data_IF_674579735564
#
_entry.id   IF_674579735564
#
_cell.length_a   1.000
_cell.length_b   1.000
_cell.length_c   1.000
_cell.angle_alpha   90.00
_cell.angle_beta   90.00
_cell.angle_gamma   90.00
#
_symmetry.space_group_name_H-M   'P 1'
#
loop_
_entity.id
_entity.type
_entity.pdbx_description
1 polymer ?
#
# COMPACT_ATOMS: atom_id res chain seq x y z
N UNK A 1 -12.16 3.86 19.37
CA UNK A 1 -12.19 3.23 20.64
C UNK A 1 -11.65 1.60 21.07
N UNK A 2 -11.24 0.64 19.95
CA UNK A 2 -10.78 -0.48 20.13
C UNK A 2 -9.58 -0.26 20.48
N UNK A 3 -9.00 0.14 19.43
CA UNK A 3 -7.15 0.49 20.28
C UNK A 3 -6.98 0.93 21.89
N UNK A 4 -7.96 1.86 21.91
CA UNK A 4 -7.88 1.97 23.52
C UNK A 4 -8.30 1.48 24.63
N UNK A 5 -9.13 0.36 24.15
CA UNK A 5 -9.68 -0.58 24.78
C UNK A 5 -8.89 -1.56 24.88
N UNK A 6 -8.41 -2.28 23.90
CA UNK A 6 -6.80 -3.20 23.49
C UNK A 6 -6.00 -3.05 24.30
N UNK A 7 -5.39 -1.29 24.35
CA UNK A 7 -4.43 -0.75 25.28
C UNK A 7 -4.75 -1.50 26.63
N UNK A 8 -5.98 -0.95 27.33
CA UNK A 8 -6.63 -0.90 28.44
C UNK A 8 -6.07 -2.35 29.41
N UNK A 9 -6.83 -3.35 27.93
CA UNK A 9 -6.92 -4.48 28.45
C UNK A 9 -5.25 -5.77 28.15
N UNK A 10 -4.35 -4.74 27.27
CA UNK A 10 -3.02 -5.25 27.62
C UNK A 10 -2.10 -4.47 28.70
N UNK A 11 -2.69 -3.80 29.35
CA UNK A 11 -2.25 -2.94 30.31
C UNK A 11 -2.69 -4.03 31.63
N UNK A 12 -3.64 -4.53 31.87
CA UNK A 12 -4.44 -5.22 32.78
C UNK A 12 -3.37 -7.20 32.71
N UNK A 13 -3.10 -7.09 32.12
CA UNK A 13 -2.13 -8.44 31.84
C UNK A 13 -0.91 -8.19 32.63
N UNK A 14 -0.41 -9.28 33.70
CA UNK A 14 0.61 -9.49 34.21
C UNK A 14 2.16 -9.18 33.42
N UNK A 15 2.93 -8.27 33.88
CA UNK A 15 4.19 -7.48 33.42
C UNK A 15 4.74 -8.96 32.85
N UNK A 16 5.01 -10.20 34.16
CA UNK A 16 5.71 -11.36 33.80
C UNK A 16 5.11 -12.20 31.95
N UNK A 17 3.61 -11.86 32.08
CA UNK A 17 2.94 -12.54 30.81
C UNK A 17 3.54 -11.50 29.52
N UNK A 18 3.12 -10.47 29.93
CA UNK A 18 3.90 -9.78 28.81
C UNK A 18 5.54 -10.25 28.16
N UNK A 19 6.19 -9.97 29.26
CA UNK A 19 7.46 -10.08 28.93
C UNK A 19 7.89 -11.13 28.01
N UNK A 20 7.39 -12.54 28.75
CA UNK A 20 7.32 -13.25 28.25
C UNK A 20 6.84 -13.43 27.08
N UNK A 21 5.57 -12.95 26.43
CA UNK A 21 5.20 -12.79 24.98
C UNK A 21 6.13 -12.12 23.96
N UNK A 22 7.06 -10.93 24.73
CA UNK A 22 7.94 -10.52 23.90
C UNK A 22 9.16 -10.95 23.75
N UNK A 23 9.68 -12.14 24.75
CA UNK A 23 10.40 -12.79 24.47
C UNK A 23 10.40 -14.27 23.25
N UNK A 24 9.30 -14.33 23.00
CA UNK A 24 8.70 -15.36 22.32
C UNK A 24 8.53 -14.87 20.83
N UNK A 25 8.08 -13.56 20.79
CA UNK A 25 8.48 -12.87 19.72
C UNK A 25 9.70 -12.58 19.17
N UNK A 26 10.84 -12.15 20.21
CA UNK A 26 12.06 -11.95 19.71
C UNK A 26 12.83 -13.31 19.79
N UNK A 27 12.54 -14.33 19.76
CA UNK A 27 12.73 -15.27 19.49
C UNK A 27 12.81 -15.86 18.41
N UNK A 28 11.18 -15.62 17.72
CA UNK A 28 10.63 -15.65 16.53
C UNK A 28 11.43 -15.03 15.37
N UNK A 29 11.50 -13.72 15.76
CA UNK A 29 12.27 -12.66 14.95
C UNK A 29 13.70 -13.24 14.81
N UNK A 30 14.31 -13.26 15.40
CA UNK A 30 15.88 -14.14 15.44
C UNK A 30 15.83 -15.09 14.47
N UNK A 31 15.11 -15.69 14.59
CA UNK A 31 14.98 -16.97 13.11
C UNK A 31 14.69 -17.05 12.23
N UNK A 32 14.32 -15.48 11.97
CA UNK A 32 13.58 -14.51 10.32
C UNK A 32 14.95 -15.33 9.25
N UNK A 33 14.65 -16.32 8.29
CA UNK A 33 15.68 -16.57 7.25
C UNK A 33 14.34 -15.87 6.18
N UNK A 34 15.84 -16.16 5.08
CA UNK A 34 14.84 -16.01 3.95
C UNK A 34 14.42 -17.21 3.82
N UNK A 35 12.50 -17.26 2.83
CA UNK A 35 12.26 -18.41 2.52
C UNK A 35 11.89 -18.97 1.47
N UNK A 36 11.71 -17.55 0.69
CA UNK A 36 11.29 -17.51 -1.17
C UNK A 36 11.84 -16.26 -1.65
N UNK A 37 12.83 -16.65 -2.31
CA UNK A 37 13.23 -15.87 -3.85
C UNK A 37 12.98 -15.72 -5.47
N UNK A 38 12.64 -14.53 -5.48
CA UNK A 38 11.67 -14.38 -6.87
C UNK A 38 12.41 -13.06 -7.51
N UNK A 39 12.09 -13.43 -9.07
CA UNK A 39 12.58 -12.15 -9.26
C UNK A 39 11.49 -11.39 -9.90
N UNK A 40 11.40 -10.01 -9.25
CA UNK A 40 10.25 -9.38 -9.86
C UNK A 40 10.24 -8.72 -11.80
N UNK A 41 11.36 -8.15 -11.60
CA UNK A 41 11.06 -7.98 -12.98
C UNK A 41 12.19 -7.41 -13.63
N UNK A 42 13.06 -6.34 -14.92
CA UNK A 42 14.37 -6.49 -15.50
C UNK A 42 14.56 -5.10 -15.16
N UNK A 43 13.81 -4.55 -14.31
CA UNK A 43 13.99 -3.17 -13.39
C UNK A 43 13.95 -3.28 -11.80
N UNK A 44 14.37 -2.10 -11.05
CA UNK A 44 14.44 -2.15 -10.07
C UNK A 44 13.04 -2.09 -9.38
N UNK A 45 12.49 -2.73 -7.80
CA UNK A 45 11.35 -3.02 -7.96
C UNK A 45 11.13 -1.86 -6.53
N UNK A 46 10.50 -0.65 -6.53
CA UNK A 46 10.62 0.54 -6.41
C UNK A 46 9.95 0.37 -4.32
N UNK A 47 8.92 -0.34 -4.31
CA UNK A 47 7.71 -0.93 -3.48
C UNK A 47 6.81 -2.07 -3.21
N UNK A 48 6.99 -2.70 -2.42
CA UNK A 48 5.90 -3.71 -2.10
C UNK A 48 4.64 -3.26 -0.95
N UNK A 49 4.01 -4.37 -1.06
CA UNK A 49 2.70 -4.14 0.29
C UNK A 49 1.78 -5.63 0.11
N UNK A 50 2.30 -5.55 1.26
CA UNK A 50 0.97 -7.33 1.53
C UNK A 50 -0.58 -7.21 1.72
N UNK A 51 -1.38 -7.73 0.98
CA UNK A 51 -2.66 -7.64 0.76
C UNK A 51 -3.23 -8.12 2.40
N UNK A 52 -4.40 -6.83 3.12
CA UNK A 52 -4.96 -7.47 4.63
C UNK A 52 -5.02 -8.74 4.87
N UNK A 53 -5.34 -10.13 4.12
CA UNK A 53 -5.43 -11.13 4.16
C UNK A 53 -4.28 -12.01 4.23
N UNK A 54 -3.07 -11.52 4.15
CA UNK A 54 -1.74 -11.94 3.41
C UNK A 54 -1.68 -12.69 2.35
N UNK A 55 -2.49 -12.90 1.83
CA UNK A 55 -2.17 -14.22 0.57
C UNK A 55 -1.77 -13.37 -0.43
N UNK A 56 -1.99 -12.11 -0.83
CA UNK A 56 -1.02 -11.35 -2.14
C UNK A 56 -0.16 -10.56 -1.64
N UNK A 57 0.66 -9.95 -2.36
CA UNK A 57 1.91 -9.23 -2.06
C UNK A 57 1.75 -8.40 -3.74
N UNK A 58 1.48 -6.72 -3.41
CA UNK A 58 2.03 -6.05 -4.93
C UNK A 58 3.28 -5.93 -4.91
N UNK A 59 3.99 -5.83 -5.89
CA UNK A 59 5.04 -4.75 -6.63
C UNK A 59 4.76 -4.12 -7.15
N UNK A 60 5.56 -2.84 -6.91
CA UNK A 60 5.69 -1.95 -7.95
C UNK A 60 7.15 -1.68 -8.52
N UNK A 61 7.15 -1.75 -10.13
CA UNK A 61 8.20 -1.49 -10.58
C UNK A 61 8.71 -0.80 -11.48
N UNK A 62 9.99 0.19 -11.87
CA UNK A 62 10.41 0.89 -12.57
C UNK A 62 10.03 0.97 -13.82
N UNK A 63 9.72 -0.11 -14.33
CA UNK A 63 9.46 -0.30 -15.64
C UNK A 63 8.01 0.03 -16.06
N UNK A 64 7.26 0.79 -15.12
CA UNK A 64 5.97 1.21 -14.93
C UNK A 64 4.67 0.03 -14.60
N UNK A 65 5.47 -1.37 -14.68
CA UNK A 65 4.02 -2.58 -14.19
C UNK A 65 4.41 -2.46 -12.74
N UNK A 66 3.35 -2.66 -11.95
CA UNK A 66 3.03 -3.41 -10.76
C UNK A 66 2.43 -4.77 -10.97
N UNK A 67 2.95 -5.68 -10.10
CA UNK A 67 2.85 -7.26 -10.33
C UNK A 67 2.18 -7.40 -8.93
N UNK A 68 1.01 -8.85 -8.96
CA UNK A 68 0.91 -9.09 -7.97
C UNK A 68 0.99 -10.62 -7.72
N UNK A 69 1.33 -11.03 -6.10
CA UNK A 69 2.09 -12.37 -6.19
C UNK A 69 1.37 -12.92 -5.32
N UNK A 70 0.92 -14.64 -5.12
CA UNK A 70 0.75 -15.46 -4.66
C UNK A 70 1.67 -15.36 -3.18
N UNK A 71 1.01 -15.60 -2.13
CA UNK A 71 1.52 -15.60 -0.48
C UNK A 71 1.40 -16.91 0.21
N UNK A 72 1.81 -17.85 0.56
CA UNK A 72 4.03 -17.91 0.39
C UNK A 72 3.93 -18.31 -0.78
N UNK A 73 3.16 -18.90 -2.23
CA UNK A 73 3.79 -19.96 -2.77
C UNK A 73 4.77 -18.36 -3.90
N UNK A 74 4.58 -17.55 -3.73
CA UNK A 74 5.25 -16.70 -4.75
C UNK A 74 5.40 -16.73 -6.18
N UNK A 75 3.93 -17.01 -6.58
CA UNK A 75 3.29 -17.38 -8.06
C UNK A 75 2.89 -16.22 -8.80
N UNK A 76 2.93 -15.12 -9.95
CA UNK A 76 2.68 -14.26 -10.48
C UNK A 76 1.11 -14.67 -10.72
N UNK A 77 -0.19 -13.52 -9.80
CA UNK A 77 -1.24 -13.80 -10.23
C UNK A 77 -1.70 -12.68 -11.41
N UNK A 78 -1.27 -11.86 -11.36
CA UNK A 78 -1.72 -10.43 -12.42
C UNK A 78 -0.60 -9.49 -12.90
N UNK A 79 -0.28 -8.99 -13.60
CA UNK A 79 -0.20 -7.53 -14.64
C UNK A 79 -0.44 -6.74 -14.57
N UNK A 80 -0.56 -5.66 -13.91
CA UNK A 80 -1.35 -4.38 -13.82
C UNK A 80 -0.42 -3.65 -14.78
N UNK A 81 -0.80 -3.26 -15.64
CA UNK A 81 -0.21 -2.30 -16.73
C UNK A 81 -1.18 -0.91 -17.06
N UNK A 82 -0.32 0.08 -16.91
CA UNK A 82 -1.16 1.61 -17.12
C UNK A 82 -0.09 2.59 -17.03
N UNK A 83 0.96 2.17 -15.90
CA UNK A 83 1.80 3.40 -15.74
C UNK A 83 3.00 3.06 -16.98
N UNK A 84 3.46 5.08 -17.64
CA UNK A 84 4.46 4.73 -18.70
C UNK A 84 5.48 4.81 -18.09
N UNK A 85 5.77 5.31 -16.59
CA UNK A 85 6.88 5.78 -16.06
C UNK A 85 7.20 4.70 -14.75
N UNK A 86 8.63 5.17 -13.94
CA UNK A 86 8.54 4.84 -13.19
C UNK A 86 7.56 4.79 -12.07
N UNK A 87 6.81 3.38 -11.21
CA UNK A 87 6.21 3.44 -10.39
C UNK A 87 7.30 3.72 -8.67
N UNK A 88 6.25 4.60 -8.13
CA UNK A 88 6.55 5.37 -7.06
C UNK A 88 6.50 4.48 -5.47
N UNK A 89 4.88 4.28 -5.58
CA UNK A 89 4.49 2.86 -4.91
C UNK A 89 3.34 1.93 -5.13
N UNK A 90 2.63 0.90 -4.64
CA UNK A 90 1.56 0.33 -4.80
C UNK A 90 1.08 -0.17 -3.65
N UNK A 91 0.18 0.37 -3.01
CA UNK A 91 -0.82 0.44 -1.55
C UNK A 91 -2.25 -0.47 -1.96
N UNK A 92 -2.32 -1.21 -1.26
CA UNK A 92 -3.71 -2.45 -0.92
C UNK A 92 -4.36 -1.13 -0.09
N UNK A 93 -6.19 -1.82 -0.60
CA UNK A 93 -7.08 -0.74 0.32
C UNK A 93 -6.98 -1.42 1.82
N UNK A 94 -7.54 -1.38 2.84
CA UNK A 94 -7.37 -1.84 4.22
C UNK A 94 -8.77 -3.04 4.32
N UNK A 95 -9.53 -2.67 3.12
CA UNK A 95 -10.16 -3.33 3.21
C UNK A 95 -10.62 -4.63 2.31
N UNK A 96 -9.33 -4.49 1.73
CA UNK A 96 -9.23 -5.46 0.36
C UNK A 96 -9.26 -6.78 0.84
N UNK A 97 -10.10 -7.70 -0.06
CA UNK A 97 -10.10 -9.01 0.00
C UNK A 97 -10.23 -9.35 1.55
N UNK A 98 -11.26 -8.46 2.07
CA UNK A 98 -11.59 -8.88 3.54
C UNK A 98 -13.01 -8.87 3.07
N UNK A 99 -13.15 -7.37 3.02
CA UNK A 99 -15.05 -6.64 2.83
C UNK A 99 -15.00 -6.25 1.25
N UNK A 100 -13.97 -5.77 0.46
CA UNK A 100 -14.38 -4.84 -0.51
C UNK A 100 -14.61 -6.78 -1.97
N UNK A 101 -15.09 -6.22 -2.57
CA UNK A 101 -15.70 -7.25 -4.13
C UNK A 101 -14.49 -6.74 -4.83
N UNK A 102 -13.91 -8.06 -5.48
CA UNK A 102 -12.84 -7.87 -6.44
C UNK A 102 -12.53 -6.70 -7.40
N UNK A 103 -13.95 -6.36 -8.35
CA UNK A 103 -14.53 -5.42 -8.89
C UNK A 103 -14.11 -4.37 -8.38
N UNK A 104 -14.13 -3.85 -6.91
CA UNK A 104 -13.82 -2.35 -6.66
C UNK A 104 -12.28 -2.16 -6.48
N UNK A 105 -12.41 -0.69 -6.17
CA UNK A 105 -10.84 -0.63 -6.09
C UNK A 105 -10.33 -0.87 -4.60
N UNK A 106 -8.97 -1.57 -5.05
CA UNK A 106 -8.61 -2.89 -4.13
C UNK A 106 -7.15 -2.27 -4.35
N UNK A 107 -6.73 -1.52 -5.23
CA UNK A 107 -5.00 -0.85 -5.12
C UNK A 107 -5.15 0.36 -5.59
N UNK A 108 -4.21 1.14 -5.30
CA UNK A 108 -3.88 2.43 -5.58
C UNK A 108 -1.88 2.66 -5.90
N UNK A 109 -1.57 2.87 -6.72
CA UNK A 109 -0.14 3.23 -7.39
C UNK A 109 -0.16 4.64 -7.93
N UNK A 110 1.17 5.30 -7.79
CA UNK A 110 1.93 6.69 -8.16
C UNK A 110 2.98 6.11 -8.99
N UNK A 111 3.35 7.57 -9.60
CA UNK A 111 4.34 7.00 -11.06
C UNK A 111 4.82 8.83 -10.76
N UNK A 112 6.17 8.27 -11.49
CA UNK A 112 7.54 9.36 -11.83
C UNK A 112 6.41 11.01 -12.44
N UNK A 113 5.48 10.53 -13.55
CA UNK A 113 5.47 11.32 -14.03
C UNK A 113 3.57 12.47 -13.48
N UNK A 114 3.43 11.87 -12.46
CA UNK A 114 2.26 12.67 -11.04
C UNK A 114 1.10 12.03 -11.35
N UNK A 115 0.82 10.55 -11.91
CA UNK A 115 -0.04 9.87 -12.52
C UNK A 115 -0.22 9.02 -10.80
N UNK A 116 -1.60 8.80 -10.76
CA UNK A 116 -1.97 8.51 -9.11
C UNK A 116 -3.05 7.02 -10.34
N UNK A 117 -3.23 6.04 -10.38
CA UNK A 117 -3.57 4.86 -10.83
C UNK A 117 -4.63 4.04 -9.84
N UNK A 118 -6.15 3.61 -9.97
CA UNK A 118 -7.00 2.64 -8.98
C UNK A 118 -7.19 1.52 -9.55
N UNK A 119 -7.03 0.45 -8.68
CA UNK A 119 -6.99 -1.03 -9.52
C UNK A 119 -8.19 -1.89 -8.86
N UNK A 120 -8.69 -2.38 -9.59
CA UNK A 120 -9.41 -4.01 -9.23
C UNK A 120 -8.92 -5.23 -9.35
N UNK A 121 -9.10 -6.15 -8.64
CA UNK A 121 -8.33 -7.46 -8.88
C UNK A 121 -8.40 -8.30 -9.92
N UNK A 122 -10.10 -7.49 -10.67
CA UNK A 122 -10.73 -8.35 -11.91
C UNK A 122 -10.26 -7.85 -13.09
N UNK A 123 -9.30 -6.68 -12.94
CA UNK A 123 -8.93 -6.25 -14.08
C UNK A 123 -7.18 -5.68 -14.33
N UNK A 124 -6.59 -6.08 -15.14
CA UNK A 124 -4.95 -5.71 -15.56
C UNK A 124 -4.54 -4.47 -15.64
N UNK A 125 -6.19 -3.71 -15.75
CA UNK A 125 -6.34 -2.07 -16.44
C UNK A 125 -6.55 -1.45 -15.77
N UNK A 126 -6.24 0.07 -15.10
CA UNK A 126 -6.73 0.54 -14.19
C UNK A 126 -8.13 0.84 -14.61
N UNK A 127 -9.21 1.09 -13.25
CA UNK A 127 -10.42 1.28 -13.12
C UNK A 127 -10.67 3.31 -13.65
N UNK A 128 -9.81 3.65 -12.74
CA UNK A 128 -9.85 5.48 -12.77
C UNK A 128 -8.42 5.59 -12.52
N UNK A 129 -8.05 7.42 -12.87
CA UNK A 129 -7.26 7.69 -12.63
C UNK A 129 -7.45 8.83 -11.78
N UNK A 130 -6.64 9.65 -10.50
CA UNK A 130 -6.95 11.04 -9.91
C UNK A 130 -5.65 11.51 -10.60
N UNK A 131 -6.30 12.91 -11.17
CA UNK A 131 -5.96 13.87 -12.07
C UNK A 131 -5.36 15.30 -11.26
N UNK A 132 -4.86 15.93 -11.26
CA UNK A 132 -4.36 17.02 -10.51
C UNK A 132 -2.76 17.31 -9.89
N UNK A 133 -2.00 16.42 -9.98
CA UNK A 133 -0.60 15.81 -9.66
C UNK A 133 0.28 16.73 -11.03
N UNK A 134 1.14 17.75 -11.28
CA UNK A 134 1.98 17.52 -12.45
C UNK A 134 3.62 17.28 -12.30
N UNK A 135 3.69 17.06 -11.25
CA UNK A 135 4.88 16.39 -10.93
C UNK A 135 4.77 14.87 -10.02
N UNK A 136 6.02 14.43 -10.21
CA UNK A 136 5.73 12.80 -9.64
C UNK A 136 5.60 13.20 -7.74
N UNK A 137 4.84 11.75 -8.24
CA UNK A 137 4.13 11.36 -6.77
C UNK A 137 4.93 10.37 -6.05
N UNK A 138 5.24 10.70 -4.72
CA UNK A 138 6.26 9.70 -4.59
C UNK A 138 5.95 8.44 -3.58
N UNK A 139 4.55 8.30 -3.32
CA UNK A 139 3.87 7.48 -2.37
C UNK A 139 2.43 8.20 -2.33
N UNK A 140 1.69 6.51 -1.66
CA UNK A 140 0.38 6.81 -1.85
C UNK A 140 -0.30 5.87 -0.38
N UNK A 141 -1.22 6.42 0.34
CA UNK A 141 -1.55 5.16 1.24
C UNK A 141 -2.87 5.58 1.64
N UNK A 142 -3.38 4.45 1.93
CA UNK A 142 -5.28 4.78 2.28
C UNK A 142 -4.92 5.22 3.57
N UNK A 143 -6.09 6.12 4.25
CA UNK A 143 -6.78 5.79 5.23
C UNK A 143 -7.37 4.60 5.76
N UNK A 144 -7.41 4.64 7.11
CA UNK A 144 -8.18 2.86 7.88
C UNK A 144 -9.41 2.74 7.32
N UNK A 145 -10.10 3.99 6.97
CA UNK A 145 -11.71 3.81 6.48
C UNK A 145 -11.76 2.99 5.15
N UNK A 146 -10.89 3.29 4.23
CA UNK A 146 -10.91 3.14 3.23
C UNK A 146 -11.39 4.32 1.75
N UNK A 147 -11.77 5.65 2.83
CA UNK A 147 -12.88 6.27 1.69
C UNK A 147 -11.74 7.29 1.07
N UNK A 148 -10.08 7.40 2.36
CA UNK A 148 -9.41 8.82 1.77
C UNK A 148 -8.21 8.29 1.18
N UNK A 149 -7.85 8.84 0.11
CA UNK A 149 -6.30 8.41 -0.30
C UNK A 149 -5.33 9.57 -0.18
N UNK A 150 -4.33 9.58 0.50
CA UNK A 150 -3.61 10.64 0.47
C UNK A 150 -2.06 10.07 -0.15
N UNK A 151 -1.76 11.48 -0.99
CA UNK A 151 -0.70 11.51 -1.99
C UNK A 151 0.50 12.33 -1.66
N UNK A 152 1.60 11.67 -1.64
CA UNK A 152 2.84 12.68 -1.38
C UNK A 152 3.69 12.98 -2.71
N UNK A 153 3.50 14.70 -2.71
CA UNK A 153 4.00 14.92 -4.25
C UNK A 153 5.43 15.94 -3.59
N UNK A 154 6.33 15.99 -5.36
CA UNK A 154 7.68 16.72 -5.15
C UNK A 154 7.35 17.92 -5.49
N UNK A 155 6.13 18.44 -5.49
CA UNK A 155 5.65 20.16 -5.11
C UNK A 155 5.75 20.42 -4.21
N UNK A 156 6.17 20.13 -3.18
CA UNK A 156 6.04 20.05 -1.17
C UNK A 156 4.64 20.19 -1.08
N UNK A 157 3.58 19.57 -1.23
CA UNK A 157 2.65 19.38 -0.99
C UNK A 157 2.36 17.86 -0.87
N UNK A 158 1.54 17.18 0.05
CA UNK A 158 0.27 16.08 0.23
C UNK A 158 -0.77 16.59 0.02
N UNK A 159 -1.46 15.93 -0.94
CA UNK A 159 -2.98 15.57 -0.88
C UNK A 159 -3.93 14.93 -0.65
N UNK A 160 -5.12 15.26 -0.10
CA UNK A 160 -5.87 14.04 0.28
C UNK A 160 -7.20 14.28 -0.70
N UNK A 161 -7.46 12.92 -1.27
CA UNK A 161 -8.54 12.40 -1.90
C UNK A 161 -9.59 11.91 -1.45
N UNK A 162 -11.18 12.47 -1.77
CA UNK A 162 -12.37 11.11 -0.90
C UNK A 162 -12.59 11.11 -2.03
N UNK A 163 -12.74 9.12 -2.18
CA UNK A 163 -13.16 8.27 -3.62
C UNK A 163 -14.40 8.39 -3.64
N UNK A 164 -15.29 8.48 -3.00
CA UNK A 164 -16.66 8.51 -2.98
C UNK A 164 -17.03 9.91 -3.32
N UNK A 165 -16.45 11.29 -3.19
CA UNK A 165 -17.12 12.56 -3.86
C UNK A 165 -15.96 12.39 -5.32
N UNK A 166 -15.13 11.66 -5.55
CA UNK A 166 -14.09 11.89 -6.60
C UNK A 166 -12.98 12.94 -6.96
N UNK A 167 -13.08 13.66 -5.58
CA UNK A 167 -12.77 14.79 -5.39
C UNK A 167 -11.31 15.39 -4.40
N UNK A 168 -10.26 15.99 -4.36
CA UNK A 168 -9.60 16.61 -3.85
C UNK A 168 -10.15 17.24 -2.10
N UNK A 169 -10.01 16.84 -1.45
CA UNK A 169 -10.52 17.44 -0.43
C UNK A 169 -9.69 18.29 0.68
N UNK A 170 -8.33 18.18 0.55
CA UNK A 170 -7.02 18.96 1.05
C UNK A 170 -6.08 19.02 0.37
N UNK A 171 -5.46 20.06 0.03
CA UNK A 171 -4.05 20.56 -0.29
C UNK A 171 -3.25 21.09 0.93
N UNK A 172 -2.24 20.21 1.27
CA UNK A 172 -1.71 20.54 2.32
C UNK A 172 -0.40 21.12 1.78
N UNK A 173 0.24 22.16 1.91
CA UNK A 173 1.96 22.79 1.91
C UNK A 173 2.54 22.97 3.18
N UNK A 174 3.65 22.40 3.11
CA UNK A 174 4.13 22.79 4.62
C UNK A 174 5.54 22.20 4.63
N UNK A 175 6.42 21.62 3.38
CA UNK A 175 7.64 21.18 3.63
C UNK A 175 8.22 21.95 2.44
N UNK A 176 9.52 22.53 3.28
CA UNK A 176 10.48 23.87 1.89
C UNK A 176 10.76 22.29 0.49
N UNK A 177 10.89 21.66 0.47
CA UNK A 177 11.21 20.37 -0.25
C UNK A 177 10.14 19.74 -0.81
N UNK A 178 9.99 18.86 -2.26
CA UNK A 178 9.45 18.03 -2.54
C UNK A 178 9.29 16.40 -0.73
N UNK A 179 7.89 16.02 -1.28
CA UNK A 179 7.53 15.18 -0.02
C UNK A 179 7.22 13.35 -0.79
#
# INVERSE_FOLDING_TARGET
>A
MKRLEEARLHKEIPETTRTSQMQELHKSLRSLNNFCSQIGDDRPISYCHFSPNSKMLATACWSGLCKLWSVPDCNLLHTLRGHNTNVGAIVFHPKSTVSLDQKDVNLASCAADGSVKLWSLDSDEPVADIEGHTVRVARVMWHPSGRFLGTTCYDRSWRLWDLEAQEEILHQEGHSMGV
#
